data_IF_454547983890
#
_entry.id   IF_454547983890
#
_cell.length_a   1.000
_cell.length_b   1.000
_cell.length_c   1.000
_cell.angle_alpha   90.00
_cell.angle_beta   90.00
_cell.angle_gamma   90.00
#
_symmetry.space_group_name_H-M   'P 1'
#
loop_
_entity.id
_entity.type
_entity.pdbx_description
1 polymer ?
#
# COMPACT_ATOMS: atom_id res chain seq x y z
N UNK A 1 60.68 8.59 13.04
CA UNK A 1 59.50 7.77 13.45
C UNK A 1 58.25 8.83 13.21
N UNK A 2 57.35 7.90 12.35
CA UNK A 2 55.64 7.58 12.96
C UNK A 2 54.93 9.12 12.68
N UNK A 3 54.90 9.84 11.41
CA UNK A 3 53.84 10.25 11.03
C UNK A 3 52.75 10.20 11.53
N UNK A 4 51.86 11.64 11.71
CA UNK A 4 50.45 12.20 11.90
C UNK A 4 49.52 11.43 11.07
N UNK A 5 48.32 10.85 11.32
CA UNK A 5 46.86 12.02 11.13
C UNK A 5 46.45 11.16 11.87
N UNK A 6 44.99 12.25 12.18
CA UNK A 6 44.21 12.24 12.91
C UNK A 6 42.84 11.34 12.05
N UNK A 7 42.36 10.61 12.59
CA UNK A 7 41.12 9.56 11.97
C UNK A 7 40.29 10.54 11.12
N UNK A 8 40.36 10.93 10.05
CA UNK A 8 39.33 11.68 9.62
C UNK A 8 37.46 11.44 9.19
N UNK A 9 36.39 11.84 10.09
CA UNK A 9 35.41 11.21 10.49
C UNK A 9 35.06 10.99 8.97
N UNK A 10 34.39 10.14 9.40
CA UNK A 10 33.48 8.88 8.06
C UNK A 10 32.84 10.23 7.13
N UNK A 11 33.44 10.13 6.09
CA UNK A 11 32.83 11.20 4.89
C UNK A 11 31.43 11.47 5.12
N UNK A 12 30.99 12.82 4.94
CA UNK A 12 29.35 13.19 5.31
C UNK A 12 29.19 12.73 3.97
N UNK A 13 27.88 11.97 4.06
CA UNK A 13 27.10 11.61 2.86
C UNK A 13 26.81 13.01 2.32
N UNK A 14 26.92 12.93 1.09
CA UNK A 14 27.26 14.22 0.16
C UNK A 14 25.31 14.27 0.32
N UNK A 15 24.79 15.87 1.39
CA UNK A 15 23.41 16.23 1.32
C UNK A 15 22.78 16.57 -0.20
N UNK A 16 22.19 15.61 -0.06
CA UNK A 16 21.48 15.46 -1.66
C UNK A 16 20.88 16.79 -2.11
N UNK A 17 20.90 18.38 -2.61
CA UNK A 17 20.35 19.50 -2.37
C UNK A 17 19.10 19.82 -2.91
N UNK A 18 18.49 18.71 -3.73
CA UNK A 18 17.29 18.84 -3.99
C UNK A 18 16.64 17.34 -4.04
N UNK A 19 17.47 16.74 -2.94
CA UNK A 19 16.71 14.89 -2.76
C UNK A 19 16.20 14.49 -1.69
N UNK A 20 15.48 13.44 -2.17
CA UNK A 20 15.20 12.16 -0.39
C UNK A 20 16.52 11.77 -0.15
N UNK A 21 16.97 11.84 1.27
CA UNK A 21 17.67 10.70 1.35
C UNK A 21 17.45 10.03 2.33
N UNK A 22 17.25 8.57 1.81
CA UNK A 22 16.33 7.79 2.99
C UNK A 22 17.54 6.71 3.91
N UNK A 23 16.89 7.42 5.34
CA UNK A 23 17.52 6.72 6.17
C UNK A 23 16.15 5.39 6.63
N UNK A 24 16.89 4.06 5.90
CA UNK A 24 15.96 3.20 6.43
C UNK A 24 16.28 2.28 7.29
N UNK A 25 15.26 1.69 8.07
CA UNK A 25 15.83 0.68 9.16
C UNK A 25 15.14 -0.63 8.54
N UNK A 26 15.61 -1.39 8.86
CA UNK A 26 15.27 -2.94 8.49
C UNK A 26 14.05 -3.25 9.89
N UNK A 27 12.72 -3.31 9.17
CA UNK A 27 11.70 -3.84 9.57
C UNK A 27 11.71 -5.37 9.56
N UNK A 28 11.40 -6.01 10.95
CA UNK A 28 11.98 -7.63 10.83
C UNK A 28 10.02 -7.97 11.58
N UNK A 29 9.32 -7.33 12.04
CA UNK A 29 7.75 -7.57 11.91
C UNK A 29 7.13 -6.60 11.54
N UNK A 30 5.65 -6.89 11.21
CA UNK A 30 4.03 -6.24 10.85
C UNK A 30 4.83 -4.94 9.99
N UNK A 31 5.15 -5.93 9.24
CA UNK A 31 5.17 -4.83 7.74
C UNK A 31 4.35 -5.87 6.57
N UNK A 32 4.25 -4.85 5.73
CA UNK A 32 4.13 -5.45 4.16
C UNK A 32 4.57 -4.97 2.86
N UNK A 33 4.98 -5.98 2.21
CA UNK A 33 5.88 -5.71 1.06
C UNK A 33 4.62 -4.92 0.08
N UNK A 34 5.21 -3.73 -0.68
CA UNK A 34 3.98 -2.90 -1.62
C UNK A 34 5.31 -3.00 -2.89
N UNK A 35 4.29 -3.47 -4.13
CA UNK A 35 5.45 -3.37 -5.31
C UNK A 35 5.14 -1.76 -5.63
N UNK A 36 6.30 -1.41 -6.49
CA UNK A 36 6.67 0.33 -6.64
C UNK A 36 5.58 0.65 -7.89
N UNK A 37 5.14 -0.72 -8.50
CA UNK A 37 3.92 -0.51 -9.34
C UNK A 37 2.70 0.36 -8.80
N UNK A 38 2.44 -0.33 -7.76
CA UNK A 38 1.48 0.17 -6.91
C UNK A 38 1.72 2.00 -6.56
N UNK A 39 2.96 2.20 -5.75
CA UNK A 39 3.34 3.48 -5.38
C UNK A 39 3.67 4.56 -6.36
N UNK A 40 3.99 3.83 -7.57
CA UNK A 40 4.50 4.73 -8.47
C UNK A 40 3.20 5.24 -9.33
N UNK A 41 2.06 4.08 -8.96
CA UNK A 41 0.99 4.34 -9.94
C UNK A 41 0.43 5.69 -11.21
N UNK A 42 0.99 6.02 -12.46
CA UNK A 42 0.05 7.33 -12.84
C UNK A 42 -1.24 7.46 -12.71
N UNK A 43 -2.25 6.58 -12.54
CA UNK A 43 -3.26 6.69 -13.12
C UNK A 43 -4.38 6.52 -11.59
N UNK A 44 -3.77 6.46 -10.36
CA UNK A 44 -4.24 6.00 -8.98
C UNK A 44 -4.17 7.61 -8.19
N UNK A 45 -5.40 7.60 -7.65
CA UNK A 45 -5.16 8.84 -6.81
C UNK A 45 -3.98 8.45 -5.50
N UNK A 46 -3.60 9.54 -4.81
CA UNK A 46 -3.08 8.95 -3.45
C UNK A 46 -3.89 8.26 -2.63
N UNK A 47 -5.08 8.65 -2.55
CA UNK A 47 -6.09 7.81 -1.48
C UNK A 47 -6.47 6.30 -1.96
N UNK A 48 -6.34 6.40 -2.89
CA UNK A 48 -6.61 4.33 -4.05
C UNK A 48 -5.29 3.75 -3.35
N UNK A 49 -3.77 4.66 -3.53
CA UNK A 49 -2.32 3.95 -3.07
C UNK A 49 -2.55 3.86 -1.70
N UNK A 50 -2.88 4.60 -0.80
CA UNK A 50 -2.76 4.72 0.22
C UNK A 50 -3.78 3.68 0.71
N UNK A 51 -4.80 3.41 0.08
CA UNK A 51 -6.08 2.43 1.01
C UNK A 51 -5.61 0.94 -0.09
N UNK A 52 -5.04 0.67 -1.03
CA UNK A 52 -4.59 -0.50 -1.64
C UNK A 52 -3.47 -0.82 -0.64
N UNK A 53 -2.26 -0.25 0.13
CA UNK A 53 -1.17 -0.31 1.02
C UNK A 53 -1.93 -0.65 2.24
N UNK A 54 -2.90 -0.15 2.61
CA UNK A 54 -3.92 -0.25 4.00
C UNK A 54 -4.55 -1.78 3.51
N UNK A 55 -5.08 -2.08 2.73
CA UNK A 55 -5.92 -3.30 2.55
C UNK A 55 -4.89 -4.29 2.79
N UNK A 56 -3.19 -4.26 1.83
CA UNK A 56 -2.81 -5.39 1.80
C UNK A 56 -2.04 -5.88 3.05
N UNK A 57 -2.28 -5.19 4.28
CA UNK A 57 -1.28 -4.82 5.82
C UNK A 57 -2.43 -5.98 6.67
N UNK A 58 -4.02 -5.71 6.22
CA UNK A 58 -4.92 -6.42 7.07
C UNK A 58 -4.62 -8.25 6.83
N UNK A 59 -5.32 -8.83 7.76
CA UNK A 59 -5.60 -9.93 7.70
C UNK A 59 -6.97 -10.23 6.93
N UNK A 60 -6.37 -11.58 6.46
CA UNK A 60 -7.53 -12.12 5.72
C UNK A 60 -8.65 -11.84 5.99
N UNK A 61 -9.58 -11.52 5.80
CA UNK A 61 -11.01 -11.88 6.06
C UNK A 61 -11.55 -10.26 7.12
N UNK A 62 -10.20 -9.30 6.95
CA UNK A 62 -10.70 -7.78 7.24
C UNK A 62 -11.87 -7.24 6.39
N UNK A 63 -12.88 -6.59 7.11
CA UNK A 63 -14.05 -5.61 6.38
C UNK A 63 -13.23 -4.38 5.91
N UNK A 64 -13.16 -4.78 4.48
CA UNK A 64 -13.10 -3.39 3.17
C UNK A 64 -14.13 -2.79 2.89
N UNK A 65 -15.03 -2.36 3.43
CA UNK A 65 -16.13 -1.67 3.01
C UNK A 65 -16.49 -0.22 3.38
N UNK A 66 -16.73 0.61 2.51
CA UNK A 66 -17.09 1.92 2.39
C UNK A 66 -16.80 2.64 3.53
N UNK A 67 -18.32 2.17 4.51
CA UNK A 67 -18.25 2.58 5.81
C UNK A 67 -16.88 2.56 6.88
N UNK A 68 -16.71 0.92 6.92
CA UNK A 68 -15.43 0.65 7.76
C UNK A 68 -14.97 1.50 7.70
N UNK A 69 -13.90 1.65 6.44
CA UNK A 69 -13.14 2.46 6.15
C UNK A 69 -12.90 3.87 6.32
N UNK A 70 -14.38 4.59 6.06
CA UNK A 70 -14.23 5.87 6.26
C UNK A 70 -14.81 6.30 7.91
N UNK A 71 -14.65 5.07 8.27
CA UNK A 71 -14.95 5.72 9.95
C UNK A 71 -12.77 5.22 10.71
N UNK A 72 -12.50 5.25 9.67
CA UNK A 72 -11.03 5.23 10.26
C UNK A 72 -10.26 6.24 8.89
N UNK A 73 -10.59 6.79 8.61
CA UNK A 73 -9.51 7.68 7.80
C UNK A 73 -10.32 9.07 7.86
N UNK A 74 -9.85 9.75 7.81
CA UNK A 74 -10.08 11.09 7.70
C UNK A 74 -10.63 11.69 6.02
N UNK A 75 -11.07 10.43 5.55
CA UNK A 75 -11.55 10.56 3.76
C UNK A 75 -13.01 10.25 4.19
N UNK A 76 -14.10 11.03 3.35
CA UNK A 76 -15.05 11.12 3.23
C UNK A 76 -15.63 9.88 2.33
N UNK A 77 -17.14 9.09 2.60
CA UNK A 77 -17.60 7.87 2.47
C UNK A 77 -17.04 7.86 0.89
N UNK A 78 -17.79 8.94 0.04
CA UNK A 78 -17.10 9.78 -1.63
C UNK A 78 -15.95 8.80 -2.07
N UNK A 79 -15.07 9.79 -1.23
CA UNK A 79 -13.98 9.45 -1.63
C UNK A 79 -13.43 8.19 -1.57
N UNK A 80 -13.58 7.68 -0.14
CA UNK A 80 -13.03 6.26 -0.23
C UNK A 80 -13.60 5.51 -1.14
N UNK A 81 -15.28 5.84 -1.83
CA UNK A 81 -16.12 5.03 -2.79
C UNK A 81 -15.02 4.93 -3.91
N UNK A 82 -14.88 6.08 -4.55
CA UNK A 82 -13.85 6.35 -5.71
C UNK A 82 -12.46 5.97 -6.02
N UNK A 83 -12.19 5.71 -4.64
CA UNK A 83 -10.64 5.18 -4.51
C UNK A 83 -10.62 3.50 -5.15
N UNK A 84 -11.74 3.04 -4.07
CA UNK A 84 -11.87 1.36 -4.49
C UNK A 84 -12.41 1.35 -5.79
N UNK A 85 -13.26 2.09 -6.68
CA UNK A 85 -13.38 1.75 -8.13
C UNK A 85 -12.59 1.99 -8.58
N UNK A 86 -11.54 2.78 -8.53
CA UNK A 86 -10.22 3.13 -9.60
C UNK A 86 -9.57 1.60 -8.74
N UNK A 87 -9.07 1.22 -8.12
CA UNK A 87 -8.43 0.24 -7.47
C UNK A 87 -9.11 -1.47 -8.65
N UNK A 88 -10.37 -1.12 -8.18
CA UNK A 88 -11.30 -2.22 -9.50
C UNK A 88 -10.67 -2.27 -11.04
N UNK A 89 -10.75 -1.09 -11.21
CA UNK A 89 -10.68 -0.53 -12.73
C UNK A 89 -9.32 -0.46 -12.79
N UNK A 90 -8.17 -0.78 -11.89
CA UNK A 90 -6.95 -0.87 -12.49
C UNK A 90 -6.48 -2.19 -11.78
N UNK A 91 -7.11 -3.52 -11.47
CA UNK A 91 -7.03 -4.64 -11.19
C UNK A 91 -6.84 -5.25 -10.09
N UNK A 92 -6.27 -3.75 -9.01
CA UNK A 92 -5.39 -4.18 -7.68
C UNK A 92 -6.78 -4.69 -6.65
N UNK A 93 -8.08 -4.57 -7.06
CA UNK A 93 -9.09 -4.97 -6.17
C UNK A 93 -10.22 -5.91 -7.16
N UNK A 94 -11.00 -6.82 -6.75
CA UNK A 94 -11.98 -7.41 -7.39
C UNK A 94 -13.01 -7.56 -5.82
N UNK A 95 -14.16 -7.20 -6.35
CA UNK A 95 -15.66 -7.28 -5.37
C UNK A 95 -16.54 -8.31 -5.97
N UNK A 96 -16.77 -9.63 -5.78
CA UNK A 96 -17.62 -10.29 -6.08
C UNK A 96 -18.71 -10.23 -5.01
N UNK A 97 -19.92 -10.52 -5.75
CA UNK A 97 -21.40 -10.92 -4.80
C UNK A 97 -21.62 -12.58 -4.55
N UNK A 98 -21.03 -13.34 -3.68
CA UNK A 98 -21.49 -14.36 -3.35
C UNK A 98 -22.91 -14.79 -2.57
N UNK A 99 -23.60 -15.83 -3.21
CA UNK A 99 -25.06 -16.02 -2.55
C UNK A 99 -24.72 -17.41 -1.77
N UNK A 100 -24.30 -17.55 -0.69
CA UNK A 100 -24.39 -18.35 0.71
C UNK A 100 -24.90 -19.21 0.53
N UNK A 101 -24.50 -20.67 1.16
CA UNK A 101 -25.68 -21.65 0.85
C UNK A 101 -26.83 -21.65 1.78
N UNK A 102 -26.58 -20.21 2.99
CA UNK A 102 -27.84 -20.05 3.94
C UNK A 102 -28.73 -18.93 3.10
N UNK A 103 -28.76 -18.68 1.86
CA UNK A 103 -29.24 -17.50 1.17
C UNK A 103 -29.15 -16.07 1.11
N UNK A 104 -27.88 -16.18 1.90
CA UNK A 104 -27.40 -14.61 2.01
C UNK A 104 -26.30 -14.16 1.44
N UNK A 105 -26.20 -13.29 0.75
CA UNK A 105 -25.38 -12.12 -0.21
C UNK A 105 -24.42 -11.91 0.77
N UNK A 106 -23.32 -12.00 0.35
CA UNK A 106 -21.98 -11.63 0.49
C UNK A 106 -21.49 -10.70 -0.44
N UNK A 107 -20.68 -9.97 -0.20
CA UNK A 107 -19.44 -9.33 -0.59
C UNK A 107 -18.11 -9.64 -0.05
N UNK A 108 -17.43 -10.73 -1.38
CA UNK A 108 -16.04 -11.01 -1.15
C UNK A 108 -15.13 -10.08 -1.77
N UNK A 109 -14.07 -9.80 -1.17
CA UNK A 109 -13.47 -8.61 -1.55
C UNK A 109 -12.06 -9.57 -1.78
N UNK A 110 -11.43 -9.52 -3.00
CA UNK A 110 -10.20 -9.91 -3.31
C UNK A 110 -9.22 -8.72 -3.56
N UNK A 111 -8.03 -8.73 -2.81
CA UNK A 111 -6.71 -7.88 -3.35
C UNK A 111 -6.03 -8.22 -4.02
N UNK A 112 -5.12 -7.87 -5.08
CA UNK A 112 -4.10 -7.98 -5.64
C UNK A 112 -3.05 -7.31 -5.48
N UNK A 113 -1.37 -7.97 -5.23
CA UNK A 113 -0.50 -7.10 -4.79
C UNK A 113 -0.08 -7.04 -6.08
N UNK A 114 -0.09 -7.72 -7.31
CA UNK A 114 0.45 -7.26 -8.34
C UNK A 114 -1.14 -8.07 -9.19
N UNK A 115 -1.59 -6.36 -10.13
CA UNK A 115 -2.74 -6.91 -11.34
C UNK A 115 -1.92 -7.46 -12.28
N UNK A 116 -2.73 -8.76 -12.80
CA UNK A 116 -2.67 -9.46 -14.03
C UNK A 116 -1.45 -10.52 -14.14
N UNK A 117 -1.12 -11.00 -13.07
CA UNK A 117 -1.09 -12.43 -12.27
C UNK A 117 -1.40 -13.39 -12.01
N UNK A 118 -3.25 -13.49 -12.86
CA UNK A 118 -3.88 -14.16 -12.45
C UNK A 118 -3.11 -15.42 -13.62
N UNK A 119 -2.80 -16.38 -12.39
CA UNK A 119 -2.48 -17.81 -12.86
C UNK A 119 -3.38 -18.52 -14.04
N UNK A 120 -2.85 -18.77 -14.74
CA UNK A 120 -3.36 -19.57 -15.45
C UNK A 120 -3.68 -21.01 -15.13
#
# INVERSE_FOLDING_TARGET
>A
MDTQHPSAPVCAQPLNPRGITHINTKHTSRFTVVGNHLTQHRRLSLTAIGLACHIQSLPSGARVDIKTLAARFPEGETRIAAALRELETHGYLARTRERLPSGRIVTHTASYNQPGSTET
#
